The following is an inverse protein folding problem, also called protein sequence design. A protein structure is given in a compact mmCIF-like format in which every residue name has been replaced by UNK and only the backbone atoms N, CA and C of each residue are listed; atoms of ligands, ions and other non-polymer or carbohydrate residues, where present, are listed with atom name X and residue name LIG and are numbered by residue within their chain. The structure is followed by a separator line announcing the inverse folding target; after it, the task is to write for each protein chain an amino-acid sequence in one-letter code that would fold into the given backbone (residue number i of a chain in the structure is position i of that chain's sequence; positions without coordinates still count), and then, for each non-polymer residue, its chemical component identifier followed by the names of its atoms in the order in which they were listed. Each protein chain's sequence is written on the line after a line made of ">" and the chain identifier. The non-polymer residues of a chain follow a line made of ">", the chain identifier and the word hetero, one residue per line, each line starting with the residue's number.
data_IF_412567861072
#
_entry.id   IF_412567861072
#
_cell.length_a   1.000
_cell.length_b   1.000
_cell.length_c   1.000
_cell.angle_alpha   90.00
_cell.angle_beta   90.00
_cell.angle_gamma   90.00
#
_symmetry.space_group_name_H-M   'P 1'
#
loop_
_entity.id
_entity.type
_entity.pdbx_description
1 polymer ?
#
# COMPACT_ATOMS: atom_id res chain seq x y z
N UNK A 1 18.85 6.91 -16.58
CA UNK A 1 17.91 5.88 -16.23
C UNK A 1 17.37 5.68 -15.04
N UNK A 2 18.59 4.59 -14.78
CA UNK A 2 18.51 4.08 -13.17
C UNK A 2 18.04 4.62 -12.20
N UNK A 3 18.37 5.53 -11.76
CA UNK A 3 18.12 6.65 -10.92
C UNK A 3 16.56 6.53 -10.61
N UNK A 4 15.97 7.13 -11.86
CA UNK A 4 14.62 7.61 -11.46
C UNK A 4 13.46 5.96 -11.33
N UNK A 5 13.94 4.91 -11.68
CA UNK A 5 13.51 3.66 -11.60
C UNK A 5 13.62 3.25 -10.24
N UNK A 6 15.09 3.44 -9.78
CA UNK A 6 15.24 2.87 -8.03
C UNK A 6 14.32 4.06 -7.60
N UNK A 7 14.20 5.30 -7.64
CA UNK A 7 13.53 6.13 -6.84
C UNK A 7 11.47 5.90 -6.73
N UNK A 8 11.39 5.91 -7.97
CA UNK A 8 9.98 5.07 -7.89
C UNK A 8 10.02 4.12 -7.34
N UNK A 9 10.52 2.81 -7.16
CA UNK A 9 9.98 1.55 -6.61
C UNK A 9 10.23 1.67 -5.20
N UNK A 10 11.43 2.62 -4.52
CA UNK A 10 11.29 3.44 -3.52
C UNK A 10 9.95 3.77 -2.67
N UNK A 11 9.66 5.15 -3.30
CA UNK A 11 8.41 5.45 -2.88
C UNK A 11 7.05 4.51 -3.53
N UNK A 12 6.87 3.13 -3.96
CA UNK A 12 5.89 2.66 -4.20
C UNK A 12 6.38 1.44 -2.86
N UNK A 13 7.26 1.16 -2.45
CA UNK A 13 7.35 0.42 -0.76
C UNK A 13 6.77 1.49 0.08
N UNK A 14 7.39 2.56 -0.01
CA UNK A 14 6.72 3.59 1.49
C UNK A 14 5.75 3.67 1.49
N UNK A 15 4.70 3.78 0.56
CA UNK A 15 3.41 3.92 0.47
C UNK A 15 2.94 2.61 0.21
N UNK A 16 3.56 1.63 1.07
CA UNK A 16 2.30 0.25 0.35
C UNK A 16 1.53 -0.35 1.47
N UNK A 17 1.65 0.54 2.34
CA UNK A 17 0.89 0.05 3.83
C UNK A 17 1.86 -0.94 4.18
N UNK A 18 3.01 -1.23 4.06
CA UNK A 18 3.87 -2.36 4.95
C UNK A 18 4.46 -1.17 6.08
N UNK A 19 5.36 -0.61 5.25
CA UNK A 19 6.13 0.40 6.30
C UNK A 19 5.78 1.54 6.88
N UNK A 20 4.81 2.08 5.98
CA UNK A 20 4.24 3.53 7.18
C UNK A 20 2.80 3.08 7.28
N UNK A 21 1.97 2.66 8.09
CA UNK A 21 0.80 1.92 8.44
C UNK A 21 0.00 3.61 7.25
N UNK A 22 -1.36 2.89 6.77
CA UNK A 22 -2.19 3.62 6.01
C UNK A 22 -3.08 4.74 7.34
N UNK A 23 -3.21 4.87 8.28
CA UNK A 23 -3.65 5.03 9.48
C UNK A 23 -2.98 6.48 9.74
N UNK A 24 -1.47 6.03 9.53
CA UNK A 24 -0.43 7.13 9.82
C UNK A 24 -0.15 7.77 8.66
N UNK A 25 -0.34 7.88 7.44
CA UNK A 25 -0.49 8.24 6.21
C UNK A 25 -0.79 9.80 6.58
N UNK A 26 0.13 11.13 6.42
CA UNK A 26 -0.68 12.23 6.79
C UNK A 26 -1.84 12.76 5.43
N UNK A 27 -2.56 13.23 5.39
CA UNK A 27 -3.97 13.73 4.73
C UNK A 27 -3.67 14.21 3.22
N UNK A 28 -2.36 14.84 2.99
CA UNK A 28 -1.59 15.42 2.15
C UNK A 28 -1.11 14.36 1.06
N UNK A 29 -0.53 13.05 1.88
CA UNK A 29 0.12 12.13 1.07
C UNK A 29 -0.64 10.81 1.05
N UNK A 30 -2.21 10.71 0.95
CA UNK A 30 -2.94 9.78 1.01
C UNK A 30 -3.11 9.26 -0.26
N UNK A 31 -2.69 10.10 -1.40
CA UNK A 31 -3.33 10.60 -2.82
C UNK A 31 -2.35 9.36 -3.26
N UNK A 32 -1.19 9.66 -2.56
CA UNK A 32 -0.11 8.54 -2.97
C UNK A 32 -0.29 7.22 -2.94
N UNK A 33 0.05 6.62 -1.25
CA UNK A 33 -1.40 5.36 -1.30
C UNK A 33 -1.87 4.86 -2.43
N UNK A 34 -2.85 5.46 -2.80
CA UNK A 34 -3.65 5.17 -3.94
C UNK A 34 -3.59 5.04 -4.90
N UNK A 35 -2.50 5.84 -5.42
CA UNK A 35 -1.76 6.11 -6.91
C UNK A 35 -0.83 5.20 -7.25
N UNK A 36 0.16 4.71 -6.22
CA UNK A 36 1.29 3.79 -6.36
C UNK A 36 0.63 2.19 -6.10
N UNK A 37 1.13 1.32 -7.37
CA UNK A 37 0.24 -0.17 -6.89
C UNK A 37 1.09 -0.84 -5.81
N UNK A 38 1.82 -0.25 -5.42
CA UNK A 38 2.85 -1.03 -4.46
C UNK A 38 1.26 -2.05 -3.18
N UNK A 39 0.83 -0.80 -2.69
CA UNK A 39 -0.09 -1.22 -1.88
C UNK A 39 -0.86 -2.42 -2.41
N UNK A 40 -1.86 -2.50 -3.60
CA UNK A 40 -2.47 -3.66 -3.65
C UNK A 40 -1.40 -4.90 -4.31
N UNK A 41 0.03 -4.85 -4.48
CA UNK A 41 0.51 -5.56 -4.66
C UNK A 41 1.19 -6.45 -3.57
N UNK A 42 1.92 -5.49 -2.49
CA UNK A 42 1.97 -6.77 -1.30
C UNK A 42 0.78 -6.87 -0.44
N UNK A 43 -0.17 -6.42 -0.10
CA UNK A 43 -1.82 -6.52 -0.11
C UNK A 43 -2.16 -8.22 -0.51
N UNK A 44 -2.00 -8.16 -2.17
CA UNK A 44 -2.58 -9.25 -3.11
C UNK A 44 -1.60 -10.36 -2.38
N UNK A 45 -0.52 -10.12 -2.53
CA UNK A 45 0.87 -11.38 -1.84
C UNK A 45 0.49 -12.05 -0.51
N UNK A 46 0.08 -10.98 0.60
CA UNK A 46 0.04 -11.68 1.90
C UNK A 46 -1.05 -12.46 1.72
N UNK A 47 -2.42 -11.40 1.34
CA UNK A 47 -3.53 -12.16 1.63
C UNK A 47 -3.58 -13.64 0.80
N UNK A 48 -2.87 -13.67 -0.79
CA UNK A 48 -2.85 -15.41 -1.29
C UNK A 48 -1.81 -15.76 -0.55
N UNK A 49 -0.95 -15.40 0.42
CA UNK A 49 -0.21 -16.65 0.84
C UNK A 49 -0.77 -16.90 2.11
N UNK A 50 -1.18 -16.33 2.68
CA UNK A 50 -1.45 -16.31 4.59
C UNK A 50 -3.02 -15.16 4.86
N UNK A 51 -4.17 -15.64 4.23
CA UNK A 51 -5.14 -15.39 4.72
C UNK A 51 -6.02 -16.63 5.49
N UNK A 52 -5.65 -17.59 5.56
CA UNK A 52 -5.97 -18.39 6.61
C UNK A 52 -4.68 -19.66 7.07
N UNK A 53 -3.61 -18.21 7.84
CA UNK A 53 -2.77 -18.96 8.33
C UNK A 53 -2.79 -18.77 9.55
N UNK A 54 -2.87 -19.89 10.56
CA UNK A 54 -2.80 -20.22 11.97
C UNK A 54 -2.05 -20.17 13.05
N UNK A 55 -0.32 -20.40 12.58
CA UNK A 55 0.50 -20.21 12.76
C UNK A 55 0.67 -18.57 13.69
N UNK A 56 0.85 -19.33 14.66
CA UNK A 56 1.56 -18.14 15.83
C UNK A 56 2.35 -17.14 15.83
N UNK A 57 2.25 -16.02 16.42
CA UNK A 57 3.63 -15.01 15.95
C UNK A 57 3.74 -14.06 16.91
N UNK A 58 4.66 -13.59 17.80
CA UNK A 58 5.10 -12.73 18.94
C UNK A 58 4.66 -11.44 18.23
N UNK A 59 3.87 -10.69 18.75
CA UNK A 59 3.97 -9.49 18.59
C UNK A 59 4.94 -8.20 19.12
N UNK A 60 5.27 -7.80 18.12
CA UNK A 60 6.52 -6.60 19.08
C UNK A 60 5.37 -5.85 20.29
N UNK A 61 6.28 -5.23 21.15
CA UNK A 61 5.74 -4.64 22.19
C UNK A 61 5.35 -2.96 21.85
N UNK A 62 4.49 -2.57 22.03
CA UNK A 62 3.62 -1.14 21.29
C UNK A 62 3.64 -1.62 19.89
N UNK A 63 3.44 -2.12 19.15
CA UNK A 63 3.40 -2.00 17.87
C UNK A 63 1.74 -2.26 17.75
N UNK A 64 0.65 -1.69 16.78
CA UNK A 64 -0.17 -2.04 16.43
C UNK A 64 -1.32 -3.61 16.51
N UNK A 65 -0.50 -4.59 16.49
CA UNK A 65 -0.59 -5.54 16.01
C UNK A 65 -0.95 -5.92 18.15
N UNK A 66 0.30 -5.22 18.49
CA UNK A 66 0.11 -5.82 20.17
C UNK A 66 -1.10 -4.96 20.50
N UNK A 67 -1.62 -4.44 20.25
CA UNK A 67 -2.36 -3.15 20.97
C UNK A 67 -3.74 -3.52 20.19
N UNK A 68 -3.72 -4.46 19.41
CA UNK A 68 -5.39 -4.63 18.67
C UNK A 68 -5.46 -6.31 18.93
N UNK A 69 -4.66 -7.09 19.86
CA UNK A 69 -4.50 -8.05 20.73
C UNK A 69 -4.82 -7.66 22.51
N UNK A 70 -5.07 -6.52 22.49
CA UNK A 70 -5.27 -6.31 24.20
C UNK A 70 -4.01 -6.48 25.06
N UNK A 71 -2.97 -6.28 24.72
CA UNK A 71 -1.66 -6.93 25.56
C UNK A 71 -1.37 -5.62 26.49
N UNK A 72 -1.19 -5.75 27.35
CA UNK A 72 -0.63 -5.10 28.82
C UNK A 72 1.19 -5.45 28.53
N UNK A 73 1.64 -4.42 29.02
CA UNK A 73 3.13 -4.56 29.35
C UNK A 73 3.27 -4.37 31.04
N UNK A 74 2.50 -4.86 31.37
CA UNK A 74 1.78 -5.24 33.21
C UNK A 74 1.62 -6.57 32.81
N UNK A 75 1.43 -7.71 31.90
CA UNK A 75 1.41 -8.83 31.28
C UNK A 75 2.78 -9.53 31.49
N UNK A 76 3.05 -10.62 32.03
CA UNK A 76 4.11 -11.70 32.04
C UNK A 76 3.96 -12.57 30.95
N UNK A 77 3.06 -12.97 30.70
CA UNK A 77 3.05 -13.43 29.22
C UNK A 77 3.30 -13.01 27.52
N UNK A 78 3.97 -13.76 27.35
CA UNK A 78 4.23 -13.75 25.61
C UNK A 78 3.07 -12.72 24.79
N UNK A 79 3.28 -11.98 24.37
CA UNK A 79 1.95 -11.53 23.58
C UNK A 79 1.99 -12.04 22.37
N UNK A 80 1.01 -13.61 21.87
CA UNK A 80 0.91 -13.93 20.47
C UNK A 80 -0.57 -13.48 19.96
N UNK A 81 -0.34 -13.56 18.35
CA UNK A 81 -1.60 -13.90 17.53
C UNK A 81 -1.45 -14.43 16.32
N UNK A 82 -2.10 -14.43 15.82
CA UNK A 82 -2.27 -15.57 14.12
C UNK A 82 -1.57 -14.76 12.84
N UNK A 83 -1.11 -15.45 12.16
CA UNK A 83 -0.64 -14.75 11.05
C UNK A 83 -2.02 -14.01 10.87
N UNK A 84 -3.18 -14.45 10.06
CA UNK A 84 -4.29 -13.93 9.68
C UNK A 84 -4.49 -13.29 10.57
N UNK A 85 -4.94 -13.11 11.59
CA UNK A 85 -5.45 -11.68 12.77
C UNK A 85 -4.26 -10.79 11.98
N UNK A 86 -2.92 -10.78 12.31
CA UNK A 86 -2.03 -9.68 12.08
C UNK A 86 -2.41 -9.12 10.71
N UNK A 87 -2.79 -9.88 9.83
CA UNK A 87 -2.75 -9.67 8.22
C UNK A 87 -3.71 -8.31 8.57
N UNK A 88 -5.28 -9.02 8.76
CA UNK A 88 -6.56 -8.57 9.56
C UNK A 88 -6.11 -6.34 9.76
N UNK A 89 -5.21 -7.01 10.64
CA UNK A 89 -4.75 -5.49 11.45
C UNK A 89 -4.23 -5.05 11.08
N UNK A 90 -3.20 -5.19 9.89
CA UNK A 90 -2.08 -4.61 8.92
C UNK A 90 -2.39 -3.99 7.92
N UNK A 91 -3.78 -4.77 7.30
CA UNK A 91 -4.46 -4.29 6.10
C UNK A 91 -6.16 -3.64 6.27
N UNK A 92 -6.08 -3.46 7.60
CA UNK A 92 -7.78 -3.22 7.74
C UNK A 92 -8.56 -2.20 7.06
N UNK A 93 -7.53 -1.32 6.08
CA UNK A 93 -7.81 -0.40 5.39
C UNK A 93 -8.76 -0.42 4.10
N UNK A 94 -9.05 -2.08 3.85
CA UNK A 94 -9.58 -2.40 2.42
C UNK A 94 -10.61 -2.42 2.53
N UNK A 95 -12.08 -0.96 3.15
CA UNK A 95 -13.06 -1.41 2.86
C UNK A 95 -13.22 -1.33 1.07
N UNK A 96 -13.63 -2.37 0.73
CA UNK A 96 -14.58 -2.31 -0.96
C UNK A 96 -14.70 -0.49 -1.58
N UNK A 97 -15.12 -0.37 -0.88
CA UNK A 97 -15.59 1.08 -1.07
C UNK A 97 -14.32 1.86 -2.08
N UNK A 98 -13.20 2.18 -1.37
CA UNK A 98 -11.95 2.82 -1.79
C UNK A 98 -11.67 2.46 -2.77
N UNK A 99 -11.40 1.42 -3.12
CA UNK A 99 -11.01 0.47 -4.19
C UNK A 99 -11.83 0.97 -5.53
N UNK A 100 -12.43 1.22 -5.46
CA UNK A 100 -13.69 1.62 -6.50
C UNK A 100 -13.47 2.84 -7.15
N UNK A 101 -12.79 3.89 -6.22
CA UNK A 101 -12.79 5.57 -6.14
C UNK A 101 -11.19 5.20 -7.25
N UNK A 102 -10.26 4.56 -6.62
CA UNK A 102 -8.95 4.36 -7.00
C UNK A 102 -8.84 3.48 -8.48
N UNK A 103 -9.24 3.36 -8.69
CA UNK A 103 -9.81 2.29 -9.81
C UNK A 103 -10.02 3.33 -11.31
N UNK A 104 -10.75 4.07 -10.42
CA UNK A 104 -11.37 5.38 -11.66
C UNK A 104 -9.99 6.32 -11.09
N UNK A 105 -9.35 7.08 -10.70
CA UNK A 105 -8.05 8.14 -10.38
C UNK A 105 -6.81 7.28 -11.35
N UNK A 106 -6.72 6.28 -11.37
CA UNK A 106 -6.15 5.71 -12.06
C UNK A 106 -6.22 5.58 -13.50
N UNK A 107 -7.33 4.82 -13.83
CA UNK A 107 -8.08 5.01 -15.27
C UNK A 107 -7.53 6.34 -15.95
N UNK A 108 -8.67 6.86 -15.11
CA UNK A 108 -8.31 8.96 -15.69
C UNK A 108 -7.06 9.03 -16.08
N UNK A 109 -5.99 8.96 -14.92
CA UNK A 109 -4.66 8.93 -14.65
C UNK A 109 -3.85 8.24 -16.08
N UNK A 110 -4.27 7.17 -16.11
CA UNK A 110 -3.84 6.25 -17.68
C UNK A 110 -4.12 6.80 -18.97
N UNK A 111 -5.48 7.38 -18.60
CA UNK A 111 -6.26 8.52 -19.90
C UNK A 111 -5.69 9.34 -20.52
N UNK A 112 -5.18 9.97 -19.25
CA UNK A 112 -4.58 11.19 -19.36
C UNK A 112 -3.44 11.22 -20.12
N UNK A 113 -2.29 10.37 -19.07
CA UNK A 113 -0.81 10.52 -19.80
C UNK A 113 -0.59 9.88 -20.72
N UNK A 114 -1.59 8.52 -21.30
CA UNK A 114 -1.92 8.44 -23.07
C UNK A 114 -2.31 9.85 -23.96
N UNK A 115 -3.13 10.57 -23.51
CA UNK A 115 -3.47 11.83 -24.09
C UNK A 115 -2.07 12.69 -24.43
N UNK A 116 -1.48 13.00 -23.03
CA UNK A 116 -0.65 13.88 -23.05
C UNK A 116 0.44 12.82 -23.90
N UNK A 117 1.23 11.69 -23.90
CA UNK A 117 2.09 11.05 -24.58
C UNK A 117 1.44 11.11 -26.18
N UNK A 118 0.07 10.73 -26.91
CA UNK A 118 -0.11 11.19 -27.92
C UNK A 118 -0.26 12.86 -28.24
N UNK A 119 -0.38 13.57 -27.89
CA UNK A 119 -0.35 14.99 -27.85
C UNK A 119 1.37 15.33 -28.28
N UNK A 120 1.85 15.03 -26.81
CA UNK A 120 3.38 15.22 -26.99
C UNK A 120 4.48 14.61 -28.14
N UNK A 121 3.51 13.44 -28.79
CA UNK A 121 4.39 12.58 -30.01
C UNK A 121 4.06 13.71 -31.02
N UNK A 122 2.89 13.77 -31.37
CA UNK A 122 2.15 14.78 -32.45
C UNK A 122 3.14 16.20 -32.43
N UNK A 123 3.15 16.85 -31.28
CA UNK A 123 3.05 18.24 -31.42
C UNK A 123 5.25 18.27 -31.45
N UNK A 124 6.23 16.74 -31.32
CA UNK A 124 7.66 16.85 -31.44
C UNK A 124 7.94 16.71 -33.28
N UNK A 125 6.59 15.84 -33.86
CA UNK A 125 6.70 15.34 -35.28
C UNK A 125 6.37 16.46 -36.25
N UNK A 126 5.52 17.52 -35.73
CA UNK A 126 5.44 18.75 -36.29
C UNK A 126 6.54 20.06 -36.07
N UNK A 127 7.28 19.61 -35.34
CA UNK A 127 9.12 20.33 -35.59
C UNK A 127 10.18 20.08 -35.93
N UNK A 128 9.95 19.09 -36.63
CA UNK A 128 11.20 18.00 -37.04
C UNK A 128 10.33 18.20 -38.70
N UNK A 129 10.13 18.86 -38.68
CA UNK A 129 9.71 19.09 -40.80
C UNK A 129 9.63 20.86 -40.76
#
# INVERSE_FOLDING_TARGET
>A
SLVFGGLFVTVTVLFSGLLIRPDEIPVFWEWAYWVFPGHYLFQGLFLTQFHDDDRVIEASDGSPFYLSLGCSPEDETVCEGTISQWIATTFSDWDRDNVYYCGIYLAVFIVLTRLVTFWALTSLNYRAT
#
